data_IF_070932537551
#
_entry.id   IF_070932537551
#
_cell.length_a   1.000
_cell.length_b   1.000
_cell.length_c   1.000
_cell.angle_alpha   90.00
_cell.angle_beta   90.00
_cell.angle_gamma   90.00
#
_symmetry.space_group_name_H-M   'P 1'
#
loop_
_entity.id
_entity.type
_entity.pdbx_description
1 polymer ?
#
# COMPACT_ATOMS: atom_id res chain seq x y z
N UNK A 1 24.53 3.91 -26.25
CA UNK A 1 23.52 3.27 -26.68
C UNK A 1 22.37 3.99 -24.93
N UNK A 2 22.07 5.34 -25.35
CA UNK A 2 21.27 5.69 -25.07
C UNK A 2 19.56 5.00 -24.63
N UNK A 3 19.89 3.94 -23.44
CA UNK A 3 18.41 3.94 -22.90
C UNK A 3 17.48 4.54 -22.15
N UNK A 4 16.94 5.34 -22.94
CA UNK A 4 15.90 6.38 -22.07
C UNK A 4 14.92 5.26 -21.24
N UNK A 5 15.82 4.83 -19.90
CA UNK A 5 14.93 4.27 -18.55
C UNK A 5 14.29 4.68 -18.04
N UNK A 6 12.84 5.29 -18.13
CA UNK A 6 12.05 5.92 -17.51
C UNK A 6 12.12 5.30 -15.92
N UNK A 7 12.05 6.87 -15.38
CA UNK A 7 12.33 6.45 -13.85
C UNK A 7 11.22 5.54 -13.28
N UNK A 8 11.70 5.29 -12.06
CA UNK A 8 11.12 3.72 -11.50
C UNK A 8 9.47 4.57 -10.81
N UNK A 9 8.52 4.10 -10.83
CA UNK A 9 7.98 4.50 -10.22
C UNK A 9 7.15 4.08 -9.17
N UNK A 10 7.31 4.32 -7.49
CA UNK A 10 7.07 3.31 -6.39
C UNK A 10 5.59 3.84 -5.89
N UNK A 11 4.92 2.83 -5.65
CA UNK A 11 3.39 3.36 -4.70
C UNK A 11 4.22 2.98 -3.62
N UNK A 12 4.43 3.76 -2.35
CA UNK A 12 4.89 3.17 -1.38
C UNK A 12 3.94 3.54 -0.10
N UNK A 13 3.56 2.22 0.73
CA UNK A 13 2.33 2.36 1.28
C UNK A 13 2.81 1.71 2.99
N UNK A 14 2.51 3.04 3.44
CA UNK A 14 3.37 2.90 4.83
C UNK A 14 1.49 3.01 5.80
N UNK A 15 1.61 2.87 7.39
CA UNK A 15 0.67 2.91 8.20
C UNK A 15 0.22 4.38 8.54
N UNK A 16 1.04 5.35 8.54
CA UNK A 16 0.48 6.59 8.84
C UNK A 16 1.44 7.24 8.53
N UNK A 17 1.20 8.19 7.74
CA UNK A 17 2.48 9.50 7.43
C UNK A 17 1.92 10.67 7.12
N UNK A 18 2.63 12.16 7.60
CA UNK A 18 3.40 12.03 8.17
C UNK A 18 3.69 11.86 9.73
N UNK A 19 4.56 11.58 10.33
CA UNK A 19 5.04 10.69 11.74
C UNK A 19 5.70 11.37 12.01
N UNK A 20 6.31 12.17 13.13
CA UNK A 20 7.11 12.72 13.96
C UNK A 20 8.26 11.55 14.52
N UNK A 21 7.37 10.37 14.77
CA UNK A 21 8.06 9.37 15.09
C UNK A 21 8.61 8.21 13.98
N UNK A 22 8.53 8.86 13.09
CA UNK A 22 9.08 7.73 11.72
C UNK A 22 10.04 8.43 10.90
N UNK A 23 10.56 9.13 11.31
CA UNK A 23 12.09 9.73 10.49
C UNK A 23 12.37 8.70 9.44
N UNK A 24 12.67 7.11 9.82
CA UNK A 24 13.25 6.77 8.56
C UNK A 24 12.29 6.46 7.42
N UNK A 25 11.32 6.80 7.69
CA UNK A 25 10.33 6.54 6.67
C UNK A 25 10.03 7.69 5.13
N UNK A 26 10.79 8.91 6.39
CA UNK A 26 10.51 10.01 5.73
C UNK A 26 12.44 9.93 4.76
N UNK A 27 13.43 9.82 5.40
CA UNK A 27 14.52 9.57 5.15
C UNK A 27 14.88 8.62 3.53
N UNK A 28 14.21 7.53 4.13
CA UNK A 28 14.36 6.29 2.68
C UNK A 28 13.66 6.96 1.61
N UNK A 29 12.02 7.55 1.99
CA UNK A 29 11.94 8.36 0.43
C UNK A 29 12.59 9.11 -0.05
N UNK A 30 13.06 10.46 0.81
CA UNK A 30 13.89 10.97 -0.17
C UNK A 30 15.42 10.66 -0.45
N UNK A 31 15.77 9.71 0.12
CA UNK A 31 16.68 8.85 -0.65
C UNK A 31 16.56 8.38 -2.28
N UNK A 32 15.28 7.50 -2.31
CA UNK A 32 14.67 7.21 -3.09
C UNK A 32 14.38 8.31 -4.17
N UNK A 33 13.82 9.60 -3.72
CA UNK A 33 13.82 10.60 -4.54
C UNK A 33 14.93 11.29 -5.43
N UNK A 34 16.20 11.46 -4.22
CA UNK A 34 17.71 11.46 -5.01
C UNK A 34 18.09 10.46 -5.57
N UNK A 35 17.89 10.16 -5.78
CA UNK A 35 18.04 8.11 -6.78
C UNK A 35 17.77 9.02 -8.14
N UNK A 36 16.17 9.40 -8.12
CA UNK A 36 15.43 9.54 -9.71
C UNK A 36 14.05 8.61 -9.39
N UNK A 37 13.96 8.00 -8.00
CA UNK A 37 12.71 7.50 -8.31
C UNK A 37 11.32 8.07 -7.41
N UNK A 38 10.66 7.93 -8.65
CA UNK A 38 9.17 8.95 -8.51
C UNK A 38 8.44 7.69 -7.45
N UNK A 39 7.98 9.04 -6.54
CA UNK A 39 7.51 7.87 -5.00
C UNK A 39 6.18 8.61 -5.12
N UNK A 40 5.43 7.91 -5.04
CA UNK A 40 3.49 8.35 -4.72
C UNK A 40 3.14 7.38 -2.53
N UNK A 41 2.95 8.26 -2.24
CA UNK A 41 2.96 7.89 -0.68
C UNK A 41 1.75 7.08 -0.64
N UNK A 42 1.04 6.17 -0.31
CA UNK A 42 0.10 5.88 0.64
C UNK A 42 -0.41 4.95 1.45
N UNK A 43 -0.87 6.07 2.44
CA UNK A 43 -0.66 6.49 4.14
C UNK A 43 -2.32 5.67 4.13
N UNK A 44 -1.98 4.39 5.14
CA UNK A 44 -3.71 3.56 5.75
C UNK A 44 -4.11 4.83 6.33
N UNK A 45 -3.17 5.69 7.30
CA UNK A 45 -4.38 6.49 7.80
C UNK A 45 -3.41 7.69 7.99
N UNK A 46 -4.15 8.88 8.48
CA UNK A 46 -4.03 10.33 8.56
C UNK A 46 -3.86 10.27 9.79
N UNK A 47 -2.32 10.71 10.75
CA UNK A 47 -2.25 10.36 11.78
C UNK A 47 -2.18 11.84 12.75
N UNK A 48 -2.85 12.91 11.41
CA UNK A 48 -3.38 14.31 11.88
C UNK A 48 -2.07 14.97 13.06
N UNK A 49 -0.90 14.92 12.83
CA UNK A 49 0.18 15.50 13.81
C UNK A 49 0.55 16.82 13.65
N UNK A 50 -0.21 18.02 14.52
CA UNK A 50 0.77 18.99 13.63
C UNK A 50 1.89 19.52 14.08
N UNK A 51 3.27 18.59 14.27
CA UNK A 51 4.32 19.03 14.20
C UNK A 51 4.97 17.54 13.64
N UNK A 52 5.88 18.29 12.76
CA UNK A 52 6.40 17.06 11.38
C UNK A 52 7.76 17.70 11.31
N UNK A 53 8.38 16.72 11.03
CA UNK A 53 10.02 17.01 10.50
C UNK A 53 9.87 18.48 9.69
N UNK A 54 10.92 19.36 9.75
CA UNK A 54 11.38 20.12 8.44
C UNK A 54 11.64 19.34 7.00
N UNK A 55 11.94 18.55 7.24
CA UNK A 55 12.44 17.42 5.88
C UNK A 55 11.26 17.10 5.33
N UNK A 56 10.38 17.20 5.79
CA UNK A 56 9.11 16.81 5.02
C UNK A 56 8.87 17.85 4.17
N UNK A 57 9.55 19.38 4.31
CA UNK A 57 9.13 20.03 3.26
C UNK A 57 9.96 19.80 2.12
N UNK A 58 10.83 19.15 2.04
CA UNK A 58 11.93 18.97 0.96
C UNK A 58 11.35 17.44 0.01
N UNK A 59 10.05 17.01 0.37
CA UNK A 59 9.52 15.68 -0.10
C UNK A 59 8.80 16.15 -0.85
N UNK A 60 8.99 15.91 -2.44
CA UNK A 60 8.64 15.48 -3.28
C UNK A 60 7.08 14.63 -3.88
N UNK A 61 7.18 13.54 -3.32
CA UNK A 61 5.61 12.54 -2.98
C UNK A 61 4.84 13.16 -2.78
N UNK A 62 3.30 12.86 -3.33
CA UNK A 62 2.48 13.14 -3.07
C UNK A 62 2.15 12.35 -2.14
N UNK A 63 0.76 12.58 -1.15
CA UNK A 63 0.62 11.27 -0.05
C UNK A 63 -1.33 11.61 -0.63
N UNK A 64 -1.50 10.12 -0.49
CA UNK A 64 -3.06 9.89 -0.56
C UNK A 64 -3.03 9.43 0.71
N UNK A 65 -4.84 9.28 1.26
CA UNK A 65 -5.04 8.71 2.65
C UNK A 65 -5.72 7.43 2.04
N UNK A 66 -5.69 6.45 1.93
CA UNK A 66 -6.38 5.35 2.00
C UNK A 66 -7.67 5.03 2.86
N UNK A 67 -7.69 5.88 4.68
CA UNK A 67 -8.88 5.66 5.21
C UNK A 67 -9.55 6.79 4.72
N UNK A 68 -9.45 7.52 3.89
CA UNK A 68 -11.01 8.42 3.15
C UNK A 68 -11.66 7.39 2.10
N UNK A 69 -11.12 5.87 1.81
CA UNK A 69 -12.45 5.11 1.66
C UNK A 69 -13.58 4.35 2.30
N UNK A 70 -13.29 5.41 3.53
CA UNK A 70 -14.42 4.56 4.51
C UNK A 70 -15.34 6.56 4.74
N UNK A 71 -14.93 7.11 4.56
CA UNK A 71 -15.38 8.99 4.52
C UNK A 71 -15.99 8.66 3.49
N UNK A 72 -16.45 7.71 2.16
CA UNK A 72 -16.89 7.95 0.87
C UNK A 72 -18.52 7.19 1.38
N UNK A 73 -19.50 8.07 0.61
CA UNK A 73 -20.80 7.67 0.21
C UNK A 73 -20.57 5.98 -0.18
N UNK A 74 -21.27 5.48 0.68
CA UNK A 74 -20.94 3.89 0.89
C UNK A 74 -22.15 3.27 -0.70
N UNK A 75 -22.42 3.96 -1.64
CA UNK A 75 -22.63 3.83 -2.76
C UNK A 75 -21.54 3.90 -3.49
N UNK A 76 -20.82 4.33 -3.58
CA UNK A 76 -19.37 5.19 -3.90
C UNK A 76 -18.28 4.23 -3.87
N UNK A 77 -18.16 3.00 -2.72
CA UNK A 77 -17.57 2.13 -2.44
C UNK A 77 -17.86 0.89 -3.21
N UNK A 78 -19.39 0.58 -2.86
CA UNK A 78 -19.74 -0.60 -3.68
C UNK A 78 -19.31 -0.20 -4.81
N UNK A 79 -19.30 0.96 -6.21
CA UNK A 79 -19.53 1.15 -7.21
C UNK A 79 -17.86 0.65 -7.72
N UNK A 80 -16.88 0.90 -6.84
CA UNK A 80 -15.72 0.64 -6.51
C UNK A 80 -15.40 -0.80 -6.72
N UNK A 81 -16.41 -1.23 -5.68
CA UNK A 81 -16.29 -2.96 -5.64
C UNK A 81 -17.04 -4.09 -6.55
N UNK A 82 -18.13 -2.87 -7.31
CA UNK A 82 -18.91 -3.65 -8.51
C UNK A 82 -17.51 -3.75 -9.56
N UNK A 83 -16.99 -2.60 -9.89
CA UNK A 83 -16.13 -2.02 -10.97
C UNK A 83 -15.35 -2.85 -11.17
N UNK A 84 -14.35 -3.13 -10.20
CA UNK A 84 -13.27 -4.29 -9.58
C UNK A 84 -13.90 -5.32 -10.03
N UNK A 85 -14.93 -6.15 -9.66
CA UNK A 85 -15.87 -7.54 -10.18
C UNK A 85 -15.72 -7.30 -11.54
N UNK A 86 -15.98 -6.78 -11.90
CA UNK A 86 -16.78 -6.53 -13.46
C UNK A 86 -15.01 -6.41 -13.90
N UNK A 87 -14.14 -5.93 -14.24
CA UNK A 87 -12.88 -5.71 -14.89
C UNK A 87 -11.64 -6.70 -14.14
N UNK A 88 -11.89 -7.22 -13.24
CA UNK A 88 -10.80 -8.42 -12.99
C UNK A 88 -11.99 -9.31 -11.67
N UNK A 89 -12.54 -10.38 -12.43
CA UNK A 89 -13.64 -10.86 -11.64
C UNK A 89 -12.92 -12.08 -10.84
N UNK A 90 -11.22 -12.65 -11.40
CA UNK A 90 -10.70 -13.59 -10.75
C UNK A 90 -9.63 -13.23 -9.78
N UNK A 91 -9.62 -11.91 -10.28
CA UNK A 91 -8.68 -11.57 -9.09
C UNK A 91 -9.24 -10.78 -7.77
N UNK A 92 -10.43 -10.41 -8.21
CA UNK A 92 -11.53 -9.76 -7.02
C UNK A 92 -12.01 -11.06 -6.28
N UNK A 93 -12.10 -12.15 -6.68
CA UNK A 93 -12.52 -13.59 -5.81
C UNK A 93 -11.87 -13.94 -5.48
N UNK A 94 -10.48 -13.91 -5.78
CA UNK A 94 -9.33 -14.51 -5.53
C UNK A 94 -8.80 -13.18 -3.86
N UNK A 95 -9.19 -12.09 -4.29
CA UNK A 95 -8.28 -11.74 -3.17
C UNK A 95 -9.55 -11.20 -1.91
N UNK A 96 -10.89 -11.71 -2.11
CA UNK A 96 -12.05 -11.45 -1.29
C UNK A 96 -12.10 -13.28 -0.62
N UNK A 97 -11.48 -14.32 -1.35
CA UNK A 97 -11.41 -15.30 -0.86
C UNK A 97 -10.65 -15.41 0.47
N UNK A 98 -9.24 -14.90 0.00
CA UNK A 98 -8.18 -14.63 0.62
C UNK A 98 -8.38 -14.02 1.75
N UNK A 99 -8.84 -12.99 2.18
CA UNK A 99 -8.93 -12.01 3.38
C UNK A 99 -10.06 -12.93 3.88
N UNK A 100 -10.96 -13.82 3.32
CA UNK A 100 -12.41 -14.50 3.78
C UNK A 100 -11.52 -15.50 5.12
N UNK A 101 -10.71 -16.41 4.17
CA UNK A 101 -10.34 -17.62 4.73
C UNK A 101 -8.91 -17.53 5.49
N UNK A 102 -8.45 -16.31 5.83
CA UNK A 102 -7.37 -16.49 6.81
C UNK A 102 -7.57 -15.32 8.27
N UNK A 103 -8.31 -15.50 8.92
CA UNK A 103 -8.82 -14.80 9.80
C UNK A 103 -7.23 -14.63 10.70
N UNK A 104 -6.51 -15.15 10.55
CA UNK A 104 -5.41 -14.65 11.65
C UNK A 104 -4.76 -13.40 10.68
N UNK A 105 -5.19 -13.11 9.79
CA UNK A 105 -4.67 -11.73 9.22
C UNK A 105 -5.15 -10.56 9.98
N UNK A 106 -6.39 -10.51 11.31
CA UNK A 106 -6.65 -9.66 12.11
C UNK A 106 -6.02 -9.79 13.68
N UNK A 107 -5.33 -11.12 13.61
CA UNK A 107 -4.41 -11.19 14.95
C UNK A 107 -2.64 -10.16 14.81
N UNK A 108 -2.07 -10.00 16.23
CA UNK A 108 -1.25 -9.39 16.55
C UNK A 108 -0.98 -8.00 16.06
N UNK A 109 -0.06 -7.63 15.45
CA UNK A 109 0.72 -6.00 15.30
C UNK A 109 -0.25 -5.17 14.05
N UNK A 110 -1.71 -5.11 14.09
CA UNK A 110 -2.81 -4.74 13.53
C UNK A 110 -2.98 -2.96 13.80
N UNK A 111 -3.78 -2.94 12.43
CA UNK A 111 -4.55 -1.06 13.02
C UNK A 111 -5.59 -1.08 12.12
N UNK A 112 -5.71 -2.01 11.40
CA UNK A 112 -7.05 -2.09 10.92
C UNK A 112 -7.92 -4.02 10.55
N UNK A 113 -8.94 -3.62 10.17
CA UNK A 113 -9.05 -5.36 10.15
C UNK A 113 -8.46 -5.32 8.76
N UNK A 114 -8.71 -7.46 8.53
CA UNK A 114 -8.63 -8.19 7.01
C UNK A 114 -9.75 -7.14 5.80
N UNK A 115 -11.04 -6.73 6.46
CA UNK A 115 -11.96 -6.51 5.72
C UNK A 115 -11.57 -5.04 5.28
N UNK A 116 -11.12 -3.95 6.21
CA UNK A 116 -11.03 -3.11 6.28
C UNK A 116 -9.70 -2.58 5.35
N UNK A 117 -8.86 -3.18 5.38
CA UNK A 117 -7.31 -3.94 4.26
C UNK A 117 -8.10 -4.14 2.75
N UNK A 118 -9.10 -4.58 2.82
CA UNK A 118 -9.63 -5.27 1.17
C UNK A 118 -10.48 -3.90 1.06
N UNK A 119 -11.06 -3.27 1.39
CA UNK A 119 -11.92 -2.17 1.21
C UNK A 119 -10.62 -0.79 0.88
N UNK A 120 -9.60 -0.57 1.40
CA UNK A 120 -8.46 0.20 1.36
C UNK A 120 -7.84 -0.41 -0.24
N UNK A 121 -7.61 -1.35 -0.43
CA UNK A 121 -7.33 -2.50 -1.76
C UNK A 121 -7.61 -2.21 -2.57
N UNK A 122 -9.20 -2.46 -2.37
CA UNK A 122 -10.09 -2.17 -3.73
C UNK A 122 -9.49 -0.85 -3.98
N UNK A 123 -10.08 0.17 -3.69
CA UNK A 123 -9.98 2.02 -3.29
C UNK A 123 -8.63 2.51 -3.84
N UNK A 124 -7.50 1.71 -3.69
CA UNK A 124 -6.26 1.95 -3.88
C UNK A 124 -5.89 1.35 -5.40
N UNK A 125 -6.47 -0.17 -5.67
CA UNK A 125 -6.31 -0.69 -6.80
C UNK A 125 -7.35 0.28 -7.96
N UNK A 126 -8.37 0.79 -7.79
CA UNK A 126 -8.74 2.06 -8.42
C UNK A 126 -8.09 3.11 -8.28
N UNK A 127 -7.34 3.56 -7.87
CA UNK A 127 -6.37 5.05 -7.73
C UNK A 127 -5.19 4.47 -9.15
N UNK A 128 -4.70 3.23 -8.96
CA UNK A 128 -3.59 2.86 -9.62
C UNK A 128 -3.86 2.86 -11.25
N UNK A 129 -5.57 1.78 -10.92
CA UNK A 129 -6.31 1.91 -12.47
C UNK A 129 -6.17 3.21 -13.32
N UNK A 130 -6.69 3.55 -12.97
CA UNK A 130 -7.14 5.72 -13.26
C UNK A 130 -5.68 6.20 -13.40
N UNK A 131 -4.09 5.66 -12.77
CA UNK A 131 -3.30 6.66 -13.16
C UNK A 131 -2.71 6.32 -14.05
N UNK A 132 -3.10 4.64 -14.92
CA UNK A 132 -2.00 4.24 -15.55
C UNK A 132 -1.92 4.35 -16.81
N UNK A 133 -0.75 4.92 -17.61
CA UNK A 133 -0.10 5.59 -18.40
C UNK A 133 -0.34 7.53 -18.23
N UNK A 134 -0.39 7.69 -17.30
CA UNK A 134 -1.03 9.09 -16.46
C UNK A 134 0.45 9.94 -15.95
N UNK A 135 0.28 11.08 -15.32
CA UNK A 135 0.95 11.41 -14.29
C UNK A 135 0.22 10.43 -13.06
N UNK A 136 1.29 10.23 -12.01
CA UNK A 136 1.00 9.43 -11.10
C UNK A 136 1.06 8.10 -11.56
N UNK A 137 1.04 7.34 -12.86
CA UNK A 137 0.75 5.86 -12.75
C UNK A 137 2.31 5.32 -11.84
N UNK A 138 1.83 3.85 -10.95
CA UNK A 138 2.93 3.50 -10.32
C UNK A 138 3.06 2.12 -11.28
N UNK A 139 4.62 1.83 -10.76
CA UNK A 139 4.94 0.67 -11.46
C UNK A 139 4.92 -0.81 -10.58
N UNK A 140 5.10 -0.55 -9.05
CA UNK A 140 5.78 -1.29 -8.03
C UNK A 140 4.79 -0.47 -7.26
N UNK A 141 4.57 -1.66 -6.01
CA UNK A 141 4.67 -1.18 -4.97
C UNK A 141 5.04 -1.88 -3.66
N UNK A 142 5.79 -0.64 -2.46
CA UNK A 142 6.30 -1.16 -1.61
C UNK A 142 5.96 -0.71 -0.32
N UNK A 143 5.75 -1.79 0.60
CA UNK A 143 5.02 -1.40 2.00
C UNK A 143 6.03 -1.76 2.58
N UNK A 144 6.24 -0.61 3.48
CA UNK A 144 7.52 -0.33 4.55
C UNK A 144 7.41 -1.16 5.74
N UNK A 145 6.17 -1.79 6.16
CA UNK A 145 5.67 -2.74 7.61
C UNK A 145 5.42 -3.93 6.58
N UNK A 146 5.22 -5.33 7.56
CA UNK A 146 4.86 -6.35 7.21
C UNK A 146 3.52 -6.53 7.23
N UNK A 147 2.86 -5.63 8.03
CA UNK A 147 1.59 -6.07 8.76
C UNK A 147 0.35 -5.00 7.93
N UNK A 148 -0.52 -4.52 8.09
CA UNK A 148 -1.91 -3.56 7.14
C UNK A 148 -1.07 -3.43 6.00
N UNK A 149 -0.24 -2.54 5.52
CA UNK A 149 0.75 -1.57 4.50
C UNK A 149 0.78 -3.00 3.44
N UNK A 150 1.69 -4.24 4.11
CA UNK A 150 1.44 -5.46 3.20
C UNK A 150 -0.03 -6.04 2.76
N UNK A 151 -0.59 -6.12 3.83
CA UNK A 151 -1.75 -7.04 3.23
C UNK A 151 -2.46 -6.32 2.45
N UNK A 152 -2.64 -4.78 2.16
CA UNK A 152 -3.15 -4.12 1.41
C UNK A 152 -2.20 -4.17 -0.09
N UNK A 153 -0.98 -4.01 0.28
CA UNK A 153 -0.14 -4.31 -1.37
C UNK A 153 -0.47 -5.46 -1.76
N UNK A 154 -0.49 -6.67 -1.06
CA UNK A 154 -0.67 -8.02 -1.43
C UNK A 154 -1.97 -8.27 -2.26
N UNK A 155 -3.17 -7.61 -1.47
CA UNK A 155 -4.49 -7.65 -1.89
C UNK A 155 -4.34 -6.54 -3.09
N UNK A 156 -3.80 -5.42 -3.79
CA UNK A 156 -3.85 -4.95 -4.58
C UNK A 156 -2.65 -5.97 -5.92
N UNK A 157 -2.09 -6.24 -5.57
CA UNK A 157 -1.55 -7.24 -6.60
C UNK A 157 -2.22 -8.25 -6.95
N UNK A 158 -3.28 -9.06 -6.18
CA UNK A 158 -4.12 -10.19 -7.09
C UNK A 158 -5.48 -9.30 -7.92
N UNK A 159 -5.47 -7.80 -7.53
CA UNK A 159 -6.52 -7.12 -7.86
C UNK A 159 -5.97 -6.63 -9.17
N UNK A 160 -4.68 -5.80 -9.47
CA UNK A 160 -4.55 -5.15 -10.75
C UNK A 160 -2.81 -5.83 -11.17
N UNK A 161 -2.23 -7.03 -10.73
CA UNK A 161 -1.38 -7.99 -11.18
C UNK A 161 0.10 -6.86 -11.01
N UNK A 162 -0.22 -5.26 -10.32
CA UNK A 162 0.86 -4.83 -9.65
C UNK A 162 2.02 -5.77 -8.86
N UNK A 163 3.41 -5.91 -8.94
CA UNK A 163 4.17 -6.40 -8.41
C UNK A 163 4.40 -5.22 -7.40
N UNK A 164 4.48 -6.20 -6.01
CA UNK A 164 4.97 -5.86 -4.73
C UNK A 164 6.15 -6.73 -3.58
N UNK A 165 6.95 -5.13 -2.84
CA UNK A 165 8.22 -5.65 -1.83
C UNK A 165 7.46 -4.99 -0.75
N UNK A 166 8.02 -5.84 0.50
CA UNK A 166 7.64 -5.42 1.28
C UNK A 166 8.89 -5.67 2.64
N UNK A 167 9.38 -4.82 3.82
CA UNK A 167 9.93 -4.29 4.73
C UNK A 167 9.63 -5.11 5.82
N UNK A 168 10.27 -5.97 6.49
CA UNK A 168 9.52 -6.46 7.92
C UNK A 168 10.91 -5.63 9.45
N UNK A 169 10.09 -5.03 9.73
CA UNK A 169 10.65 -4.82 11.46
C UNK A 169 10.84 -5.88 12.06
N UNK A 170 11.75 -5.82 13.34
CA UNK A 170 11.56 -6.49 14.21
C UNK A 170 10.22 -6.92 14.82
N UNK A 171 9.37 -5.77 15.29
CA UNK A 171 8.05 -5.97 16.01
C UNK A 171 7.65 -6.83 14.96
N UNK A 172 7.37 -6.64 13.68
CA UNK A 172 7.07 -7.20 12.93
C UNK A 172 6.82 -8.93 12.89
N UNK A 173 7.95 -9.00 12.77
CA UNK A 173 8.59 -10.44 13.04
C UNK A 173 8.13 -11.46 13.99
N UNK A 174 7.82 -10.58 15.21
CA UNK A 174 7.55 -11.21 16.55
C UNK A 174 5.97 -11.10 16.91
N UNK A 175 5.48 -10.22 16.09
CA UNK A 175 4.19 -9.72 16.55
C UNK A 175 3.01 -10.20 15.51
N UNK A 176 3.61 -10.53 14.67
CA UNK A 176 2.88 -11.05 13.01
C UNK A 176 2.66 -12.36 13.03
N UNK A 177 1.56 -13.24 12.96
CA UNK A 177 1.64 -14.39 13.05
C UNK A 177 2.70 -14.91 11.92
N UNK A 178 3.25 -16.37 12.29
CA UNK A 178 4.48 -16.37 10.91
C UNK A 178 3.41 -16.94 10.02
N UNK A 179 2.22 -17.64 10.11
CA UNK A 179 1.17 -18.24 8.59
C UNK A 179 1.85 -16.97 7.53
N UNK A 180 1.03 -15.27 8.42
CA UNK A 180 0.46 -14.58 7.63
C UNK A 180 2.05 -13.93 7.02
N UNK A 181 3.04 -13.84 7.64
CA UNK A 181 4.15 -13.45 7.28
C UNK A 181 4.93 -14.69 6.23
N UNK A 182 5.04 -15.90 6.68
CA UNK A 182 5.06 -16.44 4.94
C UNK A 182 4.18 -16.65 3.63
N UNK A 183 2.81 -16.29 4.20
CA UNK A 183 2.16 -16.29 2.75
C UNK A 183 2.55 -14.88 2.01
N UNK A 184 2.92 -13.80 3.02
CA UNK A 184 3.51 -12.55 2.74
C UNK A 184 4.68 -12.70 1.66
N UNK A 185 5.67 -13.65 2.14
CA UNK A 185 6.60 -13.45 1.78
C UNK A 185 7.42 -14.34 0.32
N UNK A 186 5.83 -15.14 -0.08
CA UNK A 186 5.42 -16.34 -1.16
C UNK A 186 5.10 -15.61 -2.38
N UNK A 187 4.53 -14.07 -1.97
CA UNK A 187 3.64 -13.72 -3.23
C UNK A 187 4.40 -11.85 -3.43
N UNK A 188 5.73 -11.69 -2.80
CA UNK A 188 6.04 -10.64 -2.87
C UNK A 188 7.70 -10.99 -3.98
N UNK A 189 7.84 -9.69 -4.31
CA UNK A 189 9.23 -9.68 -4.99
C UNK A 189 10.43 -10.11 -4.41
N UNK A 190 10.27 -9.35 -3.24
CA UNK A 190 11.13 -9.16 -2.33
C UNK A 190 11.41 -8.75 -1.06
N UNK A 191 11.39 -9.05 0.25
CA UNK A 191 11.62 -9.00 1.56
C UNK A 191 13.08 -8.03 2.09
#
# INVERSE_FOLDING_TARGET
>A
MNTTNSPLRVGYIVRSFPRLSQTFILNEVLALEAQGVQVRIFSCTNPNESVVQPQVQALQAGVDYLEEAYQRAWRAILWEHLLMLLTAPLGYLGALWHVVRHPEFDQGYTASSRYMCFVQAVYLAGLVQRARGGPGQVDHLHAHFAHDPTLIAQLVHRLTGLAFTFTAHARDIYQIPATALAGRIQEAEAV
#
